data_IF_044189105257
#
_entry.id   IF_044189105257
#
_cell.length_a   1.000
_cell.length_b   1.000
_cell.length_c   1.000
_cell.angle_alpha   90.00
_cell.angle_beta   90.00
_cell.angle_gamma   90.00
#
_symmetry.space_group_name_H-M   'P 1'
#
loop_
_entity.id
_entity.type
_entity.pdbx_description
1 polymer ?
#
# COMPACT_ATOMS: atom_id res chain seq x y z
N UNK A 1 3.30 17.09 -18.64
CA UNK A 1 2.95 18.95 -18.36
C UNK A 1 1.45 18.61 -17.44
N UNK A 2 1.13 17.77 -16.91
CA UNK A 2 -0.03 18.13 -16.21
C UNK A 2 -0.36 17.30 -15.14
N UNK A 3 0.88 16.44 -14.20
CA UNK A 3 0.44 15.45 -13.28
C UNK A 3 1.65 15.98 -12.02
N UNK A 4 1.90 17.54 -12.21
CA UNK A 4 2.46 17.42 -10.81
C UNK A 4 1.74 17.98 -9.90
N UNK A 5 0.90 16.96 -9.56
CA UNK A 5 -0.18 17.05 -8.41
C UNK A 5 -0.61 16.36 -8.01
N UNK A 6 0.51 15.48 -7.29
CA UNK A 6 0.51 14.35 -6.32
C UNK A 6 0.71 15.73 -4.57
N UNK A 7 -0.15 16.03 -4.32
CA UNK A 7 -0.12 16.67 -2.81
C UNK A 7 -0.36 15.77 -2.11
N UNK A 8 0.82 16.19 -1.25
CA UNK A 8 1.02 15.94 0.42
C UNK A 8 1.76 14.59 0.85
N UNK A 9 2.68 14.90 1.11
CA UNK A 9 3.14 14.27 2.88
C UNK A 9 4.16 15.36 2.87
N UNK A 10 4.24 16.23 3.95
CA UNK A 10 5.21 16.97 4.49
C UNK A 10 6.17 15.96 4.61
N UNK A 11 7.30 16.44 4.32
CA UNK A 11 8.82 15.63 4.83
C UNK A 11 9.78 14.98 3.86
N UNK A 12 9.19 14.70 2.44
CA UNK A 12 9.99 13.88 1.77
C UNK A 12 9.82 15.03 0.41
N UNK A 13 11.07 16.07 0.79
CA UNK A 13 11.51 16.52 -0.59
C UNK A 13 12.32 15.42 -1.09
N UNK A 14 12.95 14.55 -1.02
CA UNK A 14 13.76 13.60 -1.70
C UNK A 14 13.03 12.40 -2.24
N UNK A 15 11.43 12.15 -1.83
CA UNK A 15 11.24 11.14 -2.50
C UNK A 15 10.10 11.78 -3.63
N UNK A 16 9.98 12.79 -3.90
CA UNK A 16 9.20 13.09 -4.56
C UNK A 16 9.55 12.88 -6.03
N UNK A 17 11.04 13.29 -6.31
CA UNK A 17 11.34 12.42 -7.78
C UNK A 17 12.05 11.79 -8.28
N UNK A 18 11.61 10.70 -7.36
CA UNK A 18 11.35 9.30 -8.15
C UNK A 18 10.31 8.90 -7.96
N UNK A 19 9.02 9.53 -7.78
CA UNK A 19 8.19 8.90 -7.63
C UNK A 19 7.19 9.65 -9.14
N UNK A 20 6.93 8.40 -10.02
CA UNK A 20 6.42 8.75 -11.09
C UNK A 20 5.07 8.71 -11.31
N UNK A 21 4.49 7.86 -10.55
CA UNK A 21 2.85 8.24 -10.44
C UNK A 21 2.70 8.07 -8.95
N UNK A 22 1.32 8.32 -8.49
CA UNK A 22 0.43 8.01 -7.41
C UNK A 22 -0.67 7.76 -7.52
N UNK A 23 -1.12 6.70 -7.33
CA UNK A 23 -3.00 6.67 -7.18
C UNK A 23 -3.01 6.49 -5.55
N UNK A 24 -4.42 7.36 -5.84
CA UNK A 24 -5.26 6.81 -4.61
C UNK A 24 -6.40 6.04 -4.59
N UNK A 25 -6.75 4.80 -3.74
CA UNK A 25 -7.78 4.08 -4.15
C UNK A 25 -8.60 4.34 -3.08
N UNK A 26 -9.89 4.54 -3.05
CA UNK A 26 -11.08 4.90 -1.85
C UNK A 26 -11.28 4.03 -0.85
N UNK A 27 -11.55 3.96 -0.01
CA UNK A 27 -11.60 3.45 1.31
C UNK A 27 -12.83 2.76 1.62
N UNK A 28 -13.84 3.46 1.11
CA UNK A 28 -15.51 3.31 0.96
C UNK A 28 -16.03 1.79 0.58
N UNK A 29 -17.00 1.37 0.95
CA UNK A 29 -17.61 0.51 0.65
C UNK A 29 -17.92 0.12 -1.07
N UNK A 30 -17.98 0.98 -1.87
CA UNK A 30 -18.06 1.27 -3.10
C UNK A 30 -17.15 1.80 -3.61
N UNK A 31 -15.90 1.30 -3.99
CA UNK A 31 -14.36 1.32 -4.62
C UNK A 31 -14.62 1.88 -6.27
N UNK A 32 -14.17 2.66 -6.95
CA UNK A 32 -13.87 2.35 -8.49
C UNK A 32 -13.24 1.71 -9.09
N UNK A 33 -12.06 1.62 -8.11
CA UNK A 33 -10.48 0.74 -8.54
C UNK A 33 -9.76 -0.45 -7.37
N UNK A 34 -9.53 -1.35 -7.62
CA UNK A 34 -8.99 -2.00 -6.03
C UNK A 34 -7.83 -2.01 -6.31
N UNK A 35 -7.07 -2.62 -5.37
CA UNK A 35 -5.41 -2.89 -5.52
C UNK A 35 -4.61 -3.25 -6.86
N UNK A 36 -5.72 -4.48 -7.06
CA UNK A 36 -4.73 -5.06 -8.49
C UNK A 36 -5.39 -4.74 -9.60
N UNK A 37 -6.60 -4.10 -9.29
CA UNK A 37 -6.46 -2.99 -11.37
C UNK A 37 -5.36 -1.91 -11.01
N UNK A 38 -5.01 -1.54 -10.21
CA UNK A 38 -4.04 -0.32 -10.44
C UNK A 38 -2.39 -1.28 -10.68
N UNK A 39 -2.69 -2.27 -9.61
CA UNK A 39 -1.19 -2.79 -9.55
C UNK A 39 -0.80 -3.58 -11.40
N UNK A 40 -1.84 -3.87 -11.55
CA UNK A 40 -1.94 -4.96 -13.32
C UNK A 40 -1.59 -3.59 -14.28
N UNK A 41 -2.24 -2.15 -13.88
CA UNK A 41 -1.55 -1.75 -14.61
C UNK A 41 0.23 -0.94 -14.46
N UNK A 42 0.42 -0.99 -13.56
CA UNK A 42 1.96 -0.99 -13.00
C UNK A 42 2.93 -2.09 -13.25
N UNK A 43 2.07 -3.35 -13.20
CA UNK A 43 2.85 -4.06 -14.17
C UNK A 43 3.21 -4.16 -15.52
N UNK A 44 1.86 -4.13 -16.55
CA UNK A 44 2.47 -3.49 -17.75
C UNK A 44 3.31 -2.10 -18.04
N UNK A 45 3.15 -1.36 -17.38
CA UNK A 45 4.32 -0.16 -17.34
C UNK A 45 5.88 -0.21 -17.43
N UNK A 46 6.23 -0.22 -18.67
CA UNK A 46 7.46 -0.15 -18.63
C UNK A 46 8.18 0.65 -18.17
N UNK A 47 8.00 2.29 -17.56
CA UNK A 47 8.60 3.22 -16.70
C UNK A 47 8.37 2.92 -15.49
N UNK A 48 7.81 1.53 -15.09
CA UNK A 48 7.41 1.43 -13.15
C UNK A 48 8.83 0.64 -13.13
N UNK A 49 9.84 0.74 -12.40
CA UNK A 49 10.58 -0.17 -11.78
C UNK A 49 10.04 -1.16 -10.88
N UNK A 50 9.46 -0.04 -9.65
CA UNK A 50 8.94 -0.84 -8.28
C UNK A 50 7.97 -0.20 -7.99
N UNK A 51 7.04 -0.71 -7.06
CA UNK A 51 5.81 -0.24 -6.53
C UNK A 51 5.64 -0.22 -4.64
N UNK A 52 5.45 0.99 -4.09
CA UNK A 52 5.01 0.87 -2.88
C UNK A 52 3.37 0.91 -2.56
N UNK A 53 2.97 -0.41 -1.96
CA UNK A 53 1.71 -0.21 -1.68
C UNK A 53 1.21 0.45 -0.57
N UNK A 54 0.57 1.39 -0.11
CA UNK A 54 -0.31 2.03 1.21
C UNK A 54 -1.29 1.61 1.59
N UNK A 55 -1.64 0.43 2.71
CA UNK A 55 -2.58 0.40 3.37
C UNK A 55 -2.99 0.67 4.41
N UNK A 56 -4.04 0.47 5.42
CA UNK A 56 -3.95 0.72 6.53
C UNK A 56 -5.23 -0.83 7.30
N UNK A 57 -5.59 -0.21 8.49
CA UNK A 57 -6.38 -1.03 9.28
C UNK A 57 -8.18 -1.60 8.43
N UNK A 58 -8.33 -2.59 8.50
CA UNK A 58 -9.71 -3.01 8.29
C UNK A 58 -9.75 -3.40 6.79
N UNK A 59 -11.02 -4.64 6.54
CA UNK A 59 -10.96 -5.07 5.56
C UNK A 59 -10.21 -6.14 5.09
N UNK A 60 -10.04 -6.75 3.94
CA UNK A 60 -8.95 -7.84 3.45
C UNK A 60 -8.46 -7.65 2.00
N UNK A 61 -8.36 -6.20 1.57
CA UNK A 61 -8.41 -6.09 -0.14
C UNK A 61 -6.50 -6.00 0.03
N UNK A 62 -5.70 -5.29 0.98
CA UNK A 62 -4.20 -5.51 1.16
C UNK A 62 -4.01 -6.75 1.36
N UNK A 63 -4.53 -8.14 1.83
CA UNK A 63 -4.63 -9.68 1.57
C UNK A 63 -4.72 -10.11 0.19
N UNK A 64 -5.99 -9.97 -0.61
CA UNK A 64 -6.23 -10.22 -1.79
C UNK A 64 -5.16 -9.62 -3.02
N UNK A 65 -5.17 -8.48 -2.37
CA UNK A 65 -3.82 -7.81 -3.51
C UNK A 65 -2.74 -8.60 -3.69
N UNK A 66 -1.91 -8.97 -2.09
CA UNK A 66 -0.71 -9.61 -1.60
C UNK A 66 -0.83 -10.82 -2.24
N UNK A 67 -1.94 -11.68 -2.07
CA UNK A 67 -2.18 -13.14 -3.13
C UNK A 67 -2.14 -12.99 -4.67
N UNK A 68 -2.09 -12.11 -5.37
CA UNK A 68 -2.62 -11.90 -6.70
C UNK A 68 -1.23 -10.84 -6.68
N UNK A 69 -0.57 -10.27 -6.21
CA UNK A 69 1.03 -10.00 -6.36
C UNK A 69 2.21 -11.19 -6.62
N UNK A 70 2.09 -11.96 -5.69
CA UNK A 70 2.87 -13.35 -5.65
C UNK A 70 2.59 -14.35 -7.19
N UNK A 71 1.41 -14.24 -7.45
CA UNK A 71 1.26 -15.07 -8.61
C UNK A 71 1.54 -14.41 -9.72
N UNK A 72 1.39 -12.77 -10.28
CA UNK A 72 0.94 -12.29 -11.17
C UNK A 72 1.83 -10.85 -11.58
N UNK A 73 2.60 -10.55 -10.68
CA UNK A 73 3.33 -9.09 -10.36
C UNK A 73 4.62 -9.41 -10.62
N UNK A 74 5.62 -8.88 -11.25
CA UNK A 74 6.79 -8.98 -11.73
C UNK A 74 7.91 -8.14 -10.92
N UNK A 75 7.70 -7.22 -10.45
CA UNK A 75 8.35 -5.86 -10.06
C UNK A 75 8.48 -6.16 -8.87
N UNK A 76 9.41 -5.60 -7.70
CA UNK A 76 9.46 -5.67 -6.17
C UNK A 76 8.50 -4.59 -6.25
N UNK A 77 7.90 -5.06 -5.04
CA UNK A 77 7.21 -4.47 -3.87
C UNK A 77 7.18 -4.01 -2.71
N UNK A 78 7.21 -2.58 -2.06
CA UNK A 78 7.28 -2.94 -0.86
C UNK A 78 6.11 -2.47 -0.10
N UNK A 79 5.38 -2.31 1.18
CA UNK A 79 4.20 -2.13 1.80
C UNK A 79 4.51 -1.18 2.89
N UNK A 80 3.79 -0.75 3.32
CA UNK A 80 3.37 -0.02 4.97
C UNK A 80 1.58 -0.07 4.82
N UNK A 81 1.35 -0.57 6.28
CA UNK A 81 0.75 -0.60 7.28
C UNK A 81 0.09 0.04 8.19
N UNK A 82 -0.62 1.63 7.78
CA UNK A 82 -0.77 1.76 8.77
C UNK A 82 -2.32 1.67 9.28
N UNK A 83 -2.53 2.06 11.01
CA UNK A 83 -2.88 2.21 12.23
C UNK A 83 -2.80 0.72 13.06
N UNK A 84 -1.48 0.55 13.13
CA UNK A 84 -0.78 -0.63 13.84
C UNK A 84 -1.16 -0.11 15.70
N UNK A 85 -1.35 1.26 15.68
CA UNK A 85 -1.21 1.82 17.42
C UNK A 85 -3.00 2.08 17.44
N UNK A 86 -4.02 1.44 16.30
CA UNK A 86 -5.45 1.78 16.43
C UNK A 86 -5.76 0.81 17.46
N UNK A 87 -6.20 1.50 18.13
CA UNK A 87 -7.32 0.60 19.76
C UNK A 87 -8.44 -0.18 18.71
N UNK A 88 -8.57 -1.81 18.93
CA UNK A 88 -9.58 -2.37 18.57
C UNK A 88 -11.31 -1.30 19.02
N UNK A 89 -11.51 -1.63 17.85
CA UNK A 89 -13.19 -1.38 17.87
C UNK A 89 -13.44 -0.27 17.70
N UNK A 90 -12.40 0.75 17.70
CA UNK A 90 -12.31 2.14 17.19
C UNK A 90 -12.34 2.53 15.62
N UNK A 91 -13.27 3.46 14.96
CA UNK A 91 -12.88 3.98 13.62
C UNK A 91 -12.30 4.95 13.44
N UNK A 92 -11.34 4.60 12.49
CA UNK A 92 -10.12 5.50 12.30
C UNK A 92 -10.14 6.14 11.04
N UNK A 93 -10.46 7.15 10.99
CA UNK A 93 -10.95 8.21 9.67
C UNK A 93 -12.00 8.15 9.20
N UNK A 94 -12.46 6.68 8.23
CA UNK A 94 -13.10 6.33 7.75
C UNK A 94 -14.01 5.42 7.87
N UNK A 95 -15.00 4.89 7.33
CA UNK A 95 -15.95 3.75 7.82
C UNK A 95 -15.02 2.23 7.76
N UNK A 96 -14.44 2.15 6.93
CA UNK A 96 -13.97 0.82 6.53
C UNK A 96 -12.55 0.81 7.39
N UNK A 97 -11.96 1.51 7.78
CA UNK A 97 -10.88 1.56 8.97
C UNK A 97 -11.18 1.25 10.26
N UNK A 98 -11.67 -0.29 10.39
CA UNK A 98 -11.83 -0.69 11.84
C UNK A 98 -11.51 -2.18 12.07
N UNK A 99 -10.83 -2.24 12.98
CA UNK A 99 -10.40 -3.76 13.44
C UNK A 99 -11.50 -4.60 13.87
N UNK A 100 -12.36 -5.30 13.54
CA UNK A 100 -13.39 -6.35 14.38
C UNK A 100 -12.72 -7.59 13.95
N UNK A 101 -13.08 -7.75 15.50
CA UNK A 101 -12.33 -8.88 16.14
C UNK A 101 -10.72 -9.56 16.02
N UNK A 102 -10.46 -10.37 15.16
CA UNK A 102 -8.90 -10.57 15.00
C UNK A 102 -9.02 -10.53 13.66
N UNK A 103 -9.85 -9.95 12.87
CA UNK A 103 -9.73 -9.82 11.43
C UNK A 103 -9.42 -8.43 10.96
N UNK A 104 -8.63 -7.88 10.36
CA UNK A 104 -8.56 -6.76 9.42
C UNK A 104 -7.23 -5.85 10.53
N UNK A 105 -6.67 -6.53 11.34
CA UNK A 105 -5.70 -5.71 11.85
C UNK A 105 -4.02 -5.27 11.27
N UNK A 106 -3.80 -4.44 11.86
CA UNK A 106 -2.09 -4.60 10.98
C UNK A 106 -1.08 -5.32 10.57
N UNK A 107 -0.71 -6.10 12.02
CA UNK A 107 -0.21 -7.37 12.43
C UNK A 107 -0.40 -8.40 11.50
N UNK A 108 -2.01 -9.12 11.52
CA UNK A 108 -2.49 -9.32 10.10
C UNK A 108 -2.02 -9.24 8.41
N UNK A 109 -2.08 -8.15 8.54
CA UNK A 109 -2.16 -7.74 7.10
C UNK A 109 0.00 -7.54 6.73
N UNK A 110 0.65 -7.24 7.84
CA UNK A 110 1.65 -7.54 7.22
C UNK A 110 2.34 -8.85 7.53
N UNK A 111 1.91 -9.68 8.58
CA UNK A 111 2.25 -11.23 8.23
C UNK A 111 1.84 -11.79 7.06
N UNK A 112 0.58 -11.10 6.37
CA UNK A 112 -0.01 -11.55 5.07
C UNK A 112 1.36 -11.37 3.91
N UNK A 113 1.59 -10.02 3.82
CA UNK A 113 2.41 -9.37 3.24
C UNK A 113 3.85 -10.21 3.25
N UNK A 114 4.32 -10.15 4.06
CA UNK A 114 5.66 -10.66 4.17
C UNK A 114 6.09 -12.13 3.66
N UNK A 115 4.66 -13.12 4.37
CA UNK A 115 4.46 -14.72 4.09
C UNK A 115 4.72 -14.60 2.11
N UNK A 116 4.17 -13.90 1.69
CA UNK A 116 4.16 -13.96 0.40
C UNK A 116 5.54 -13.07 -0.53
N UNK A 117 6.13 -12.62 0.12
CA UNK A 117 7.76 -12.35 -0.22
C UNK A 117 7.73 -10.38 -0.20
N UNK A 118 6.47 -10.06 0.00
CA UNK A 118 6.59 -8.29 0.10
C UNK A 118 7.15 -8.07 1.67
N UNK A 119 8.30 -6.72 0.87
CA UNK A 119 8.77 -6.29 2.45
C UNK A 119 7.71 -5.06 3.13
N UNK A 120 7.46 -5.28 4.24
CA UNK A 120 6.94 -4.52 5.23
C UNK A 120 7.83 -3.45 5.62
N UNK A 121 7.24 -1.85 5.22
CA UNK A 121 8.37 -0.37 6.30
C UNK A 121 8.01 -0.89 7.20
N UNK A 122 8.65 -0.57 8.63
CA UNK A 122 8.36 -0.13 9.54
C UNK A 122 7.99 1.14 9.75
N UNK A 123 7.80 2.55 8.86
CA UNK A 123 7.50 3.81 8.97
C UNK A 123 7.28 4.21 7.62
N UNK A 124 6.51 5.39 7.48
CA UNK A 124 6.53 5.82 6.42
C UNK A 124 7.74 6.42 5.85
N UNK A 125 8.39 6.69 6.69
CA UNK A 125 10.27 7.67 6.65
C UNK A 125 11.06 6.77 5.28
N UNK A 126 10.47 5.20 6.03
CA UNK A 126 11.64 4.34 5.74
C UNK A 126 11.05 4.16 4.39
N UNK A 127 10.08 3.89 3.74
CA UNK A 127 9.06 3.13 2.40
C UNK A 127 9.93 3.01 1.25
N UNK A 128 10.57 4.78 1.09
CA UNK A 128 11.57 4.17 -0.40
C UNK A 128 12.37 3.58 -0.06
N UNK A 129 13.73 3.67 1.34
CA UNK A 129 14.38 2.96 1.56
C UNK A 129 14.25 1.34 1.49
N UNK A 130 12.77 1.03 1.90
CA UNK A 130 12.74 -0.61 2.09
C UNK A 130 12.57 -0.99 0.37
N UNK A 131 12.08 0.01 -0.84
CA UNK A 131 11.71 -0.30 -1.66
C UNK A 131 13.29 -0.10 -2.52
N UNK A 132 13.57 0.78 -2.26
CA UNK A 132 14.83 1.03 -3.35
C UNK A 132 16.25 -0.28 -2.23
N UNK A 133 15.85 -1.22 -1.37
CA UNK A 133 16.95 -2.14 -0.94
C UNK A 133 16.28 -3.53 -1.60
N UNK A 134 15.61 -3.33 -2.91
CA UNK A 134 14.42 -4.62 -3.61
C UNK A 134 14.90 -4.01 -5.23
N UNK A 135 15.18 -2.92 -5.48
CA UNK A 135 15.53 -2.46 -6.84
C UNK A 135 17.21 -3.07 -7.22
#
# INVERSE_FOLDING_TARGET
TAYERCCCIVGSEMCIRDISSCVGIGGDPIIGSTFIDILELFNNDPETEGVIMIGEIGGSAEQEAAYWIKDNFKKPVAAFIAGATAPKGKRMGHAGAIVSGSSGSAEEKKAVLESVGIKVSPSPAEMGETLKSLL
#
